data_IF_582564032755
#
_entry.id   IF_582564032755
#
_cell.length_a   1.000
_cell.length_b   1.000
_cell.length_c   1.000
_cell.angle_alpha   90.00
_cell.angle_beta   90.00
_cell.angle_gamma   90.00
#
_symmetry.space_group_name_H-M   'P 1'
#
loop_
_entity.id
_entity.type
_entity.pdbx_description
1 polymer ?
#
# COMPACT_ATOMS: atom_id res chain seq x y z
N UNK A 1 -17.09 17.18 -4.61
CA UNK A 1 -15.90 17.22 -5.54
C UNK A 1 -14.45 17.10 -5.11
N UNK A 2 -13.74 16.09 -5.62
CA UNK A 2 -12.33 15.82 -4.33
C UNK A 2 -11.23 16.41 -5.83
N UNK A 3 -10.69 16.91 -5.09
CA UNK A 3 -9.35 17.66 -5.68
C UNK A 3 -8.18 17.28 -4.84
N UNK A 4 -7.23 16.71 -5.55
CA UNK A 4 -5.77 16.62 -4.90
C UNK A 4 -4.91 17.83 -4.79
N UNK A 5 -4.33 17.48 -3.48
CA UNK A 5 -3.88 19.00 -3.21
C UNK A 5 -2.04 18.50 -3.32
N UNK A 6 -0.90 19.32 -3.34
CA UNK A 6 0.33 19.19 -3.52
C UNK A 6 0.38 19.41 -2.15
N UNK A 7 2.32 18.79 -1.90
CA UNK A 7 2.34 18.92 -0.94
C UNK A 7 2.50 19.93 0.02
N UNK A 8 2.74 21.25 -0.54
CA UNK A 8 2.97 23.01 -0.22
C UNK A 8 1.59 23.02 0.05
N UNK A 9 0.47 22.91 -0.94
CA UNK A 9 -1.06 22.91 -0.36
C UNK A 9 -1.39 22.27 1.30
N UNK A 10 -1.22 21.14 1.56
CA UNK A 10 -1.11 20.28 2.43
C UNK A 10 -0.24 20.42 3.83
N UNK A 11 0.83 21.31 3.65
CA UNK A 11 1.19 21.67 4.60
C UNK A 11 0.71 23.17 5.42
N UNK A 12 -0.05 23.48 4.68
CA UNK A 12 -1.26 24.52 5.46
C UNK A 12 -2.27 24.28 5.92
N UNK A 13 -2.45 22.75 6.22
CA UNK A 13 -3.30 22.20 7.04
C UNK A 13 -3.07 21.94 8.37
N UNK A 14 -3.81 21.92 9.49
CA UNK A 14 -3.46 21.28 10.77
C UNK A 14 -3.24 19.92 11.02
N UNK A 15 -3.74 19.27 10.06
CA UNK A 15 -3.88 17.95 9.62
C UNK A 15 -3.96 17.20 8.24
N UNK A 16 -2.35 17.26 7.67
CA UNK A 16 -2.34 16.71 6.53
C UNK A 16 -2.92 15.78 6.40
N UNK A 17 -1.98 14.28 7.57
CA UNK A 17 -2.55 12.71 7.59
C UNK A 17 -4.13 13.01 7.24
N UNK A 18 -4.86 13.42 8.03
CA UNK A 18 -6.35 13.46 8.14
C UNK A 18 -6.72 13.85 6.55
N UNK A 19 -6.48 14.81 5.97
CA UNK A 19 -6.76 15.26 4.66
C UNK A 19 -6.25 14.04 3.12
N UNK A 20 -5.06 13.13 3.38
CA UNK A 20 -4.88 11.82 2.73
C UNK A 20 -5.72 11.04 2.90
N UNK A 21 -6.22 10.70 4.01
CA UNK A 21 -6.96 9.66 4.76
C UNK A 21 -8.39 10.12 4.44
N UNK A 22 -8.74 11.27 3.99
CA UNK A 22 -10.49 11.75 3.38
C UNK A 22 -10.60 11.33 1.93
N UNK A 23 -9.35 11.41 1.34
CA UNK A 23 -9.33 11.04 0.04
C UNK A 23 -9.31 9.50 -0.21
N UNK A 24 -8.51 8.65 0.48
CA UNK A 24 -8.84 6.85 0.99
C UNK A 24 -10.26 6.71 0.95
N UNK A 25 -11.00 7.61 1.91
CA UNK A 25 -12.13 6.83 2.23
C UNK A 25 -13.30 7.63 0.71
N UNK A 26 -12.73 8.91 0.13
CA UNK A 26 -14.12 9.04 -0.56
C UNK A 26 -14.22 7.77 -1.50
N UNK A 27 -15.50 7.37 -1.41
CA UNK A 27 -16.51 6.70 -2.57
C UNK A 27 -16.34 7.30 -3.91
N UNK A 28 -17.12 8.58 -3.70
CA UNK A 28 -17.49 9.97 -4.86
C UNK A 28 -16.44 10.74 -5.70
N UNK A 29 -14.57 9.74 -5.36
CA UNK A 29 -13.76 10.17 -6.24
C UNK A 29 -14.11 9.96 -7.72
N UNK A 30 -14.70 8.22 -7.97
CA UNK A 30 -14.72 7.76 -8.72
C UNK A 30 -15.07 8.21 -9.93
N UNK A 31 -16.19 9.13 -9.87
CA UNK A 31 -16.74 10.57 -10.49
C UNK A 31 -15.82 11.21 -11.73
N UNK A 32 -14.25 11.97 -10.87
CA UNK A 32 -13.61 12.79 -11.11
C UNK A 32 -11.98 12.30 -11.39
N UNK A 33 -11.69 11.28 -10.65
CA UNK A 33 -10.66 10.99 -10.21
C UNK A 33 -10.44 9.48 -10.40
N UNK A 34 -9.24 8.83 -11.01
CA UNK A 34 -9.09 7.54 -10.86
C UNK A 34 -9.07 7.01 -9.29
N UNK A 35 -9.11 5.83 -9.06
CA UNK A 35 -8.40 5.26 -7.28
C UNK A 35 -7.07 4.98 -7.55
N UNK A 36 -6.44 4.76 -8.91
CA UNK A 36 -5.03 4.97 -8.80
C UNK A 36 -4.57 6.17 -9.27
N UNK A 37 -5.24 7.09 -9.48
CA UNK A 37 -4.55 8.49 -9.06
C UNK A 37 -4.69 9.01 -7.55
N UNK A 38 -5.57 8.34 -6.49
CA UNK A 38 -5.86 9.00 -5.49
C UNK A 38 -4.70 8.50 -4.60
N UNK A 39 -4.08 6.68 -5.04
CA UNK A 39 -3.66 6.24 -4.32
C UNK A 39 -2.04 6.85 -4.77
N UNK A 40 -1.97 7.28 -6.35
CA UNK A 40 -0.98 7.59 -6.81
C UNK A 40 -0.09 8.90 -5.86
N UNK A 41 -1.17 9.63 -5.40
CA UNK A 41 -0.93 11.16 -4.94
C UNK A 41 -0.04 10.72 -3.30
N UNK A 42 -0.99 9.51 -2.73
CA UNK A 42 -1.21 9.21 -1.25
C UNK A 42 0.32 8.87 -1.14
N UNK A 43 0.67 7.88 -1.93
CA UNK A 43 2.63 7.28 -1.95
C UNK A 43 3.03 8.11 -2.01
N UNK A 44 3.28 9.10 -2.97
CA UNK A 44 4.23 10.35 -3.18
C UNK A 44 4.03 11.67 -2.19
N UNK A 45 3.19 11.49 -1.72
CA UNK A 45 2.87 12.52 -0.33
C UNK A 45 4.13 12.11 0.35
N UNK A 46 4.70 13.65 1.01
CA UNK A 46 5.99 13.36 1.85
C UNK A 46 5.17 13.69 3.75
N UNK A 47 3.57 13.83 3.09
CA UNK A 47 2.77 13.44 4.85
C UNK A 47 1.88 12.02 5.07
N UNK A 48 2.19 10.98 3.67
CA UNK A 48 1.63 9.53 4.18
C UNK A 48 2.24 9.22 5.45
N UNK A 49 1.61 8.13 5.91
CA UNK A 49 1.52 7.19 7.13
C UNK A 49 1.81 6.09 6.98
N UNK A 50 2.11 5.03 7.51
CA UNK A 50 2.02 3.59 7.17
C UNK A 50 0.63 3.17 7.06
N UNK A 51 -0.20 3.63 7.76
CA UNK A 51 -1.21 3.43 8.03
C UNK A 51 -2.05 3.54 6.21
N UNK A 52 -1.76 4.63 6.22
CA UNK A 52 -2.21 4.89 4.47
C UNK A 52 -1.64 4.12 3.63
N UNK A 53 -0.62 3.64 3.45
CA UNK A 53 0.31 2.88 2.05
C UNK A 53 -0.69 1.15 2.80
N UNK A 54 -0.76 0.84 4.28
CA UNK A 54 -1.63 -0.16 3.87
C UNK A 54 -2.61 -0.36 3.60
N UNK A 55 -3.75 0.64 3.04
CA UNK A 55 -4.88 0.54 2.97
C UNK A 55 -4.80 0.56 1.46
N UNK A 56 -3.90 1.29 0.45
CA UNK A 56 -3.70 0.99 -0.91
C UNK A 56 -3.22 -0.03 -1.51
N UNK A 57 -4.04 -0.70 -2.45
CA UNK A 57 -4.15 -1.77 -2.92
C UNK A 57 -2.65 -2.42 -3.52
N UNK A 58 -2.02 -3.60 -3.27
CA UNK A 58 -1.02 -3.96 -2.92
C UNK A 58 -0.27 -4.04 -4.21
N UNK A 59 -1.36 -4.02 -5.19
CA UNK A 59 -0.51 -3.91 -6.77
C UNK A 59 0.42 -2.59 -7.12
N UNK A 60 -0.63 -1.44 -6.49
CA UNK A 60 -0.05 -0.26 -6.84
C UNK A 60 1.07 0.26 -5.97
N UNK A 61 1.46 -0.04 -4.71
CA UNK A 61 2.88 -0.05 -4.12
C UNK A 61 3.51 -1.21 -5.10
N UNK A 62 3.44 -2.02 -5.04
CA UNK A 62 4.50 -2.70 -5.76
C UNK A 62 5.08 -2.28 -7.18
N UNK A 63 3.63 -1.94 -7.89
CA UNK A 63 4.37 -1.76 -9.37
C UNK A 63 4.78 -0.33 -9.76
N UNK A 64 4.34 0.74 -9.57
CA UNK A 64 4.21 2.22 -9.91
C UNK A 64 5.19 3.12 -9.62
N UNK A 65 5.00 3.54 -8.25
CA UNK A 65 5.08 4.37 -7.68
C UNK A 65 6.17 4.77 -6.07
N UNK A 66 6.04 3.43 -5.59
CA UNK A 66 6.82 3.29 -3.55
C UNK A 66 8.09 1.91 -3.46
N UNK A 67 8.93 1.95 -4.97
CA UNK A 67 9.42 0.62 -4.79
C UNK A 67 10.37 0.85 -3.50
N UNK A 68 10.99 1.98 -2.68
CA UNK A 68 11.68 1.94 -1.85
C UNK A 68 10.93 1.67 -0.54
N UNK A 69 10.00 1.97 -0.56
CA UNK A 69 8.92 2.43 0.76
C UNK A 69 8.58 0.48 0.96
N UNK A 70 8.03 0.49 -0.34
CA UNK A 70 7.42 -1.40 -0.09
C UNK A 70 8.55 -2.22 0.21
N UNK A 71 10.22 -2.02 -0.53
CA UNK A 71 11.07 -2.88 -0.26
C UNK A 71 11.65 -2.88 1.28
N UNK A 72 11.24 -1.50 1.99
CA UNK A 72 11.90 -1.31 3.21
C UNK A 72 10.95 -1.87 4.16
N UNK A 73 9.64 -2.09 4.06
CA UNK A 73 8.51 -2.79 4.65
C UNK A 73 8.16 -4.51 4.49
N UNK A 74 8.53 -4.93 3.53
CA UNK A 74 9.37 -5.83 3.02
C UNK A 74 10.17 -6.84 3.53
N UNK A 75 11.43 -5.70 3.48
CA UNK A 75 12.23 -6.33 4.41
C UNK A 75 12.14 -6.78 5.41
N UNK A 76 11.73 -5.71 6.38
CA UNK A 76 11.44 -5.32 7.67
C UNK A 76 10.57 -7.22 8.51
N UNK A 77 9.14 -7.17 7.42
CA UNK A 77 8.49 -8.07 7.64
C UNK A 77 8.67 -9.50 7.05
N UNK A 78 9.76 -9.42 6.28
CA UNK A 78 10.27 -10.97 6.07
C UNK A 78 11.85 -11.44 5.92
N UNK A 79 12.29 -10.53 6.52
CA UNK A 79 13.37 -10.26 7.06
C UNK A 79 14.39 -11.85 5.57
N UNK A 80 14.95 -12.65 7.01
CA UNK A 80 15.85 -13.66 6.36
C UNK A 80 14.69 -15.10 6.26
N UNK A 81 13.54 -14.42 6.26
CA UNK A 81 12.28 -16.19 6.26
C UNK A 81 12.19 -16.16 4.90
N UNK A 82 13.06 -17.29 4.47
CA UNK A 82 12.47 -17.66 2.91
C UNK A 82 11.16 -18.03 2.70
N UNK A 83 10.28 -18.57 3.43
CA UNK A 83 8.91 -19.18 3.35
C UNK A 83 8.28 -17.56 3.23
N UNK A 84 8.50 -16.77 4.23
CA UNK A 84 8.05 -15.55 3.46
C UNK A 84 7.76 -14.85 2.11
N UNK A 85 9.31 -15.03 1.86
CA UNK A 85 10.01 -14.55 0.53
C UNK A 85 9.12 -15.64 -0.36
N UNK A 86 8.76 -16.83 -0.70
CA UNK A 86 8.16 -17.72 -1.15
C UNK A 86 6.31 -17.26 -1.10
N UNK A 87 6.15 -16.75 -0.26
CA UNK A 87 4.31 -16.87 0.17
C UNK A 87 4.73 -15.23 -0.43
N UNK A 88 5.04 -14.35 -0.95
CA UNK A 88 4.83 -12.99 -1.24
C UNK A 88 5.36 -13.20 -2.77
N UNK A 89 6.24 -14.37 -3.38
CA UNK A 89 6.16 -14.66 -4.22
C UNK A 89 4.77 -15.24 -5.07
N UNK A 90 3.94 -16.14 -4.37
CA UNK A 90 2.75 -16.80 -4.61
C UNK A 90 1.98 -15.64 -4.72
N UNK A 91 1.66 -14.87 -3.66
CA UNK A 91 0.58 -13.79 -3.98
C UNK A 91 0.44 -12.80 -5.04
N UNK A 92 1.73 -12.38 -5.19
CA UNK A 92 2.45 -11.77 -6.33
C UNK A 92 2.10 -12.25 -7.77
N UNK A 93 1.91 -13.38 -8.10
CA UNK A 93 2.18 -14.38 -9.44
C UNK A 93 0.85 -14.24 -9.57
N UNK A 94 -0.38 -13.93 -8.85
CA UNK A 94 -1.59 -14.46 -9.31
C UNK A 94 -2.37 -13.37 -10.02
N UNK A 95 -2.18 -13.03 -11.22
CA UNK A 95 -2.61 -12.56 -11.75
C UNK A 95 -3.95 -12.11 -12.15
N UNK A 96 -4.42 -11.24 -11.99
CA UNK A 96 -6.10 -10.84 -12.53
C UNK A 96 -7.20 -11.21 -11.10
N UNK A 97 -6.67 -10.68 -9.68
CA UNK A 97 -8.53 -10.61 -9.34
C UNK A 97 -8.45 -9.48 -8.71
N UNK A 98 -9.60 -9.08 -9.92
CA UNK A 98 -10.17 -7.79 -9.51
C UNK A 98 -10.70 -7.55 -7.37
N UNK A 99 -10.10 -8.26 -7.11
CA UNK A 99 -10.15 -7.85 -5.60
C UNK A 99 -9.04 -7.46 -5.49
N UNK A 100 -8.48 -6.15 -5.33
CA UNK A 100 -7.36 -5.90 -5.36
C UNK A 100 -6.82 -5.71 -3.71
N UNK A 101 -6.18 -6.42 -3.11
CA UNK A 101 -6.28 -6.89 -1.92
C UNK A 101 -5.54 -5.49 -1.25
N UNK A 102 -5.54 -4.83 -0.24
CA UNK A 102 -4.88 -3.77 0.42
C UNK A 102 -3.19 -4.27 0.81
N UNK A 103 -2.10 -3.48 0.70
CA UNK A 103 -1.21 -3.86 0.67
C UNK A 103 -0.82 -4.24 2.32
N UNK A 104 -1.82 -4.19 3.33
CA UNK A 104 -1.68 -4.25 4.90
C UNK A 104 -2.49 -6.17 4.79
N UNK A 105 -3.71 -6.56 3.95
CA UNK A 105 -3.78 -7.73 3.26
C UNK A 105 -2.53 -8.70 3.08
N UNK A 106 -2.07 -8.56 2.08
CA UNK A 106 -0.85 -8.88 1.69
C UNK A 106 0.45 -9.20 2.87
N UNK A 107 0.32 -7.90 3.22
CA UNK A 107 1.25 -8.38 4.76
C UNK A 107 0.93 -9.22 5.91
N UNK A 108 -0.57 -9.26 6.17
CA UNK A 108 -0.90 -10.29 7.36
C UNK A 108 -1.02 -11.95 6.32
N UNK A 109 -1.02 -12.06 5.17
CA UNK A 109 -0.77 -13.25 4.70
C UNK A 109 0.09 -13.98 5.13
N UNK A 110 1.53 -12.96 5.04
CA UNK A 110 2.77 -13.60 4.74
C UNK A 110 2.85 -14.21 5.97
N UNK A 111 2.50 -13.74 7.42
CA UNK A 111 2.58 -13.89 8.87
C UNK A 111 2.07 -15.57 9.32
N UNK A 112 0.59 -15.92 8.04
CA UNK A 112 -0.11 -16.64 8.24
C UNK A 112 0.70 -18.12 7.43
N UNK A 113 1.87 -17.94 7.37
CA UNK A 113 2.62 -19.07 6.77
C UNK A 113 3.36 -19.76 7.95
N UNK A 114 2.91 -20.68 8.62
CA UNK A 114 3.54 -21.61 9.43
C UNK A 114 5.34 -21.61 9.40
N UNK A 115 5.79 -21.79 10.17
CA UNK A 115 7.33 -22.16 9.83
C UNK A 115 7.54 -23.22 9.51
N UNK A 116 6.81 -24.05 9.05
CA UNK A 116 6.90 -25.47 8.67
C UNK A 116 8.15 -25.36 7.73
N UNK A 117 8.73 -25.43 7.53
CA UNK A 117 10.31 -25.28 6.69
C UNK A 117 11.66 -25.32 7.15
N UNK A 118 11.86 -25.62 8.10
CA UNK A 118 13.23 -25.94 8.99
C UNK A 118 12.76 -27.65 9.49
N UNK A 119 13.17 -28.46 8.24
CA UNK A 119 13.70 -29.49 8.31
C UNK A 119 14.84 -29.62 8.32
N UNK A 120 15.98 -29.50 9.44
CA UNK A 120 17.56 -29.84 9.32
C UNK A 120 17.23 -31.67 9.59
#
# INVERSE_FOLDING_TARGET
MLRLMSDDELDKHPDPAAVLQSWLDSSAAAEVLSRSEISRAVINSRHHTLEHLLQIPAYEILSRSGPEIAVKLLLDRCGRNAGRWAALAAATNFQHHEETITFGDLLDSLDSVPASMQKS
#
